data_IF_589869766797
#
_entry.id   IF_589869766797
#
_cell.length_a   1.000
_cell.length_b   1.000
_cell.length_c   1.000
_cell.angle_alpha   90.00
_cell.angle_beta   90.00
_cell.angle_gamma   90.00
#
_symmetry.space_group_name_H-M   'P 1'
#
loop_
_entity.id
_entity.type
_entity.pdbx_description
1 polymer ?
#
# COMPACT_ATOMS: atom_id res chain seq x y z
N UNK A 1 -3.38 16.97 -4.16
CA UNK A 1 -3.64 17.26 -5.28
C UNK A 1 -4.09 16.42 -6.26
N UNK A 2 -4.99 16.27 -6.79
CA UNK A 2 -5.90 15.77 -7.46
C UNK A 2 -6.24 16.95 -8.83
N UNK A 3 -6.16 17.90 -9.26
CA UNK A 3 -6.26 18.70 -9.50
C UNK A 3 -6.44 19.17 -10.91
N UNK A 4 -5.75 17.75 -11.90
CA UNK A 4 -6.07 17.84 -13.39
C UNK A 4 -7.37 17.20 -14.00
N UNK A 5 -7.59 18.21 -14.86
CA UNK A 5 -8.82 17.90 -15.67
C UNK A 5 -8.83 17.41 -16.83
N UNK A 6 -9.02 15.92 -17.27
CA UNK A 6 -9.04 15.62 -18.52
C UNK A 6 -9.57 16.06 -19.52
N UNK A 7 -8.56 16.80 -20.78
CA UNK A 7 -9.39 17.09 -22.02
C UNK A 7 -10.05 16.28 -22.39
N UNK A 8 -11.51 16.74 -23.14
CA UNK A 8 -12.74 16.15 -23.59
C UNK A 8 -11.92 15.56 -25.20
N UNK A 9 -10.75 16.02 -26.05
CA UNK A 9 -10.73 16.79 -26.94
C UNK A 9 -8.83 15.91 -27.45
N UNK A 10 -7.82 16.06 -26.39
CA UNK A 10 -6.66 15.88 -26.78
C UNK A 10 -6.25 14.56 -25.33
N UNK A 11 -4.86 14.39 -25.31
CA UNK A 11 -4.59 13.03 -24.43
C UNK A 11 -3.99 13.90 -23.16
N UNK A 12 -3.90 15.28 -23.36
CA UNK A 12 -3.56 16.54 -22.31
C UNK A 12 -4.69 16.40 -21.60
N UNK A 13 -4.09 17.03 -20.39
CA UNK A 13 -4.87 17.82 -19.17
C UNK A 13 -5.33 19.22 -19.84
N UNK A 14 -6.75 19.55 -19.37
CA UNK A 14 -6.92 20.60 -19.81
C UNK A 14 -6.16 22.13 -19.09
N UNK A 15 -6.19 23.23 -19.67
CA UNK A 15 -5.07 23.92 -19.35
C UNK A 15 -3.83 23.74 -19.09
N UNK A 16 -3.21 22.68 -19.31
CA UNK A 16 -2.06 22.27 -19.18
C UNK A 16 -0.77 22.89 -19.91
N UNK A 17 -0.99 23.60 -20.35
CA UNK A 17 0.47 24.75 -20.69
C UNK A 17 1.63 24.51 -19.95
N UNK A 18 2.93 24.08 -20.67
CA UNK A 18 3.94 24.03 -20.13
C UNK A 18 4.73 24.90 -19.20
N UNK A 19 4.75 26.31 -19.62
CA UNK A 19 4.86 27.55 -19.12
C UNK A 19 3.77 28.25 -18.13
N UNK A 20 2.33 27.68 -18.28
CA UNK A 20 1.76 28.31 -17.66
C UNK A 20 1.61 28.43 -16.42
N UNK A 21 1.67 29.70 -15.26
CA UNK A 21 1.72 29.50 -14.06
C UNK A 21 0.30 29.12 -13.21
N UNK A 22 0.08 28.41 -12.56
CA UNK A 22 -1.18 28.02 -11.79
C UNK A 22 -1.10 28.06 -10.40
N UNK A 23 -2.24 28.98 -10.04
CA UNK A 23 -2.28 28.80 -8.28
C UNK A 23 -2.64 27.68 -8.11
N UNK A 24 -2.26 26.67 -7.42
CA UNK A 24 -3.48 25.40 -7.12
C UNK A 24 -3.76 25.45 -5.42
N UNK A 25 -5.06 24.77 -5.28
CA UNK A 25 -5.69 25.27 -4.28
C UNK A 25 -5.09 23.89 -2.77
N UNK A 26 -4.11 23.93 -2.23
CA UNK A 26 -3.96 22.87 -1.49
C UNK A 26 -4.25 22.43 0.22
N UNK A 27 -5.89 23.58 -0.24
CA UNK A 27 -6.74 23.08 0.89
C UNK A 27 -7.77 21.85 0.78
N UNK A 28 -7.81 22.34 -0.56
CA UNK A 28 -9.01 20.93 -0.87
C UNK A 28 -8.87 19.80 -0.40
N UNK A 29 -9.46 18.65 -0.31
CA UNK A 29 -9.69 17.33 -0.59
C UNK A 29 -8.80 16.97 -1.50
N UNK A 30 -7.88 16.16 -0.79
CA UNK A 30 -7.12 15.48 -2.03
C UNK A 30 -6.22 14.43 -1.28
N UNK A 31 -4.81 13.60 -1.47
CA UNK A 31 -3.99 12.56 -1.50
C UNK A 31 -3.01 13.06 -0.81
N UNK A 32 -3.40 14.21 -0.17
CA UNK A 32 -1.72 14.81 0.59
C UNK A 32 -1.45 13.90 2.03
N UNK A 33 -2.57 13.65 2.69
CA UNK A 33 -2.55 12.75 4.13
C UNK A 33 -2.09 11.35 3.26
N UNK A 34 -2.72 10.72 2.73
CA UNK A 34 -2.17 9.55 2.18
C UNK A 34 -0.46 9.71 2.03
N UNK A 35 -0.24 10.53 0.73
CA UNK A 35 1.23 10.36 0.78
C UNK A 35 2.16 11.40 1.76
N UNK A 36 1.59 11.87 2.76
CA UNK A 36 2.51 12.19 3.96
C UNK A 36 2.27 10.65 4.90
N UNK A 37 1.24 9.87 5.05
CA UNK A 37 1.96 8.66 5.82
C UNK A 37 2.34 8.17 5.12
N UNK A 38 2.49 7.63 3.65
CA UNK A 38 3.58 6.57 3.14
C UNK A 38 5.05 7.27 3.16
N UNK A 39 5.05 8.70 3.29
CA UNK A 39 6.57 9.43 3.34
C UNK A 39 7.18 9.38 4.33
N UNK A 40 6.18 9.32 5.41
CA UNK A 40 6.71 8.90 6.66
C UNK A 40 7.27 7.41 7.05
N UNK A 41 6.01 6.66 6.85
CA UNK A 41 6.40 5.03 7.11
C UNK A 41 7.83 5.13 5.97
N UNK A 42 8.33 5.51 4.96
CA UNK A 42 9.33 5.40 4.81
C UNK A 42 11.01 5.82 5.09
N UNK A 43 10.50 7.13 5.93
CA UNK A 43 11.61 7.22 6.69
C UNK A 43 11.61 6.49 8.18
N UNK A 44 10.70 6.21 8.63
CA UNK A 44 10.55 5.66 9.93
C UNK A 44 11.36 4.11 9.65
N UNK A 45 11.01 3.73 8.66
CA UNK A 45 11.17 2.12 8.11
C UNK A 45 11.86 1.57 6.90
N UNK A 46 13.17 0.93 7.64
CA UNK A 46 14.59 0.74 6.95
C UNK A 46 14.06 -0.16 5.64
N UNK A 47 13.32 -0.99 6.30
CA UNK A 47 12.84 -2.14 4.84
C UNK A 47 12.26 -1.49 3.88
N UNK A 48 11.16 0.28 4.10
CA UNK A 48 11.24 0.88 2.44
C UNK A 48 12.22 1.38 1.96
N UNK A 49 13.36 1.90 2.50
CA UNK A 49 14.35 2.41 1.69
C UNK A 49 15.52 1.58 1.31
N UNK A 50 15.63 0.14 1.07
CA UNK A 50 16.29 -0.60 0.25
C UNK A 50 15.50 -0.91 -1.12
N UNK A 51 16.41 -1.21 -2.05
CA UNK A 51 15.89 -1.79 -3.28
C UNK A 51 16.10 -3.35 -3.50
N UNK A 52 16.70 -4.25 -3.03
CA UNK A 52 17.48 -5.51 -3.26
C UNK A 52 15.97 -6.33 -2.40
N UNK A 53 15.33 -5.95 -1.50
CA UNK A 53 14.75 -6.76 -0.53
C UNK A 53 13.14 -7.29 -0.20
N UNK A 54 13.13 -7.47 -1.61
CA UNK A 54 11.30 -7.19 -2.41
C UNK A 54 10.60 -8.61 -2.90
N UNK A 55 9.87 -8.92 -1.68
CA UNK A 55 9.57 -10.87 -1.82
C UNK A 55 8.03 -10.59 -2.20
N UNK A 56 7.48 -11.02 -3.38
CA UNK A 56 6.48 -10.90 -3.73
C UNK A 56 5.68 -12.28 -3.07
N UNK A 57 4.24 -12.66 -2.55
CA UNK A 57 3.20 -13.21 -2.13
C UNK A 57 2.08 -13.58 -3.22
N UNK A 58 1.66 -15.13 -3.23
CA UNK A 58 0.45 -15.49 -3.42
C UNK A 58 -0.67 -14.82 -3.25
N UNK A 59 -1.50 -14.25 -3.72
CA UNK A 59 -2.86 -14.07 -4.02
C UNK A 59 -3.79 -14.63 -4.74
N UNK A 60 -4.83 -15.32 -4.26
CA UNK A 60 -5.78 -16.00 -5.21
C UNK A 60 -6.73 -15.23 -5.93
N UNK A 61 -6.59 -13.74 -5.76
CA UNK A 61 -7.68 -12.76 -6.64
C UNK A 61 -5.91 -12.17 -7.55
N UNK A 62 -5.99 -12.42 -9.22
CA UNK A 62 -5.11 -11.66 -9.73
C UNK A 62 -5.34 -10.03 -10.02
N UNK A 63 -6.22 -9.11 -9.02
CA UNK A 63 -6.25 -8.07 -8.86
C UNK A 63 -6.13 -7.17 -7.48
N UNK A 64 -5.30 -8.65 -7.13
CA UNK A 64 -4.57 -7.91 -5.60
C UNK A 64 -3.42 -8.07 -5.83
N UNK A 65 -2.04 -7.18 -5.52
CA UNK A 65 -0.62 -7.24 -5.50
C UNK A 65 -0.32 -7.58 -3.99
N UNK A 66 0.32 -8.62 -3.34
CA UNK A 66 1.20 -8.74 -2.23
C UNK A 66 2.30 -8.83 -2.25
N UNK A 67 3.13 -7.76 -2.33
CA UNK A 67 4.68 -8.36 -1.35
C UNK A 67 5.12 -7.78 -0.04
N UNK A 68 6.07 -8.16 0.39
CA UNK A 68 7.24 -7.86 1.76
C UNK A 68 8.36 -7.24 1.10
N UNK A 69 8.69 -6.61 2.16
CA UNK A 69 10.36 -5.84 2.28
C UNK A 69 10.59 -5.83 3.50
N UNK A 70 12.20 -6.70 3.73
CA UNK A 70 12.57 -6.84 4.69
C UNK A 70 13.90 -6.62 4.71
N UNK A 71 14.51 -5.85 6.41
CA UNK A 71 15.32 -5.13 6.21
C UNK A 71 15.88 -5.65 7.83
N UNK A 72 16.54 -7.05 7.80
CA UNK A 72 16.62 -7.47 9.80
C UNK A 72 15.21 -7.66 10.69
N UNK A 73 15.12 -6.94 11.38
CA UNK A 73 13.68 -7.39 12.28
C UNK A 73 12.70 -6.01 11.63
N UNK A 74 12.99 -5.45 10.72
CA UNK A 74 11.80 -4.48 10.28
C UNK A 74 11.13 -5.15 8.79
N UNK A 75 9.85 -5.58 8.94
CA UNK A 75 8.96 -6.10 7.90
C UNK A 75 7.91 -5.61 7.62
N UNK A 76 7.49 -5.35 6.81
CA UNK A 76 6.66 -4.33 5.89
C UNK A 76 5.88 -5.56 4.83
N UNK A 77 4.31 -5.48 5.00
CA UNK A 77 3.97 -6.18 3.98
C UNK A 77 2.99 -5.36 3.55
N UNK A 78 2.83 -5.33 2.29
CA UNK A 78 2.19 -4.56 1.42
C UNK A 78 1.35 -5.35 0.57
N UNK A 79 -0.24 -4.59 0.64
CA UNK A 79 -1.03 -5.26 -0.22
C UNK A 79 -1.89 -3.96 -0.99
N UNK A 80 -2.47 -4.20 -2.18
CA UNK A 80 -2.13 -3.22 -3.06
C UNK A 80 -3.77 -3.63 -4.08
N UNK A 81 -4.87 -2.90 -3.68
CA UNK A 81 -5.79 -3.54 -4.73
C UNK A 81 -5.38 -2.76 -6.17
N UNK A 82 -5.34 -3.23 -7.32
CA UNK A 82 -5.07 -2.72 -8.97
C UNK A 82 -6.78 -2.59 -9.41
N UNK A 83 -7.51 -2.77 -8.88
CA UNK A 83 -8.77 -2.37 -9.03
C UNK A 83 -9.61 -0.92 -8.87
N UNK A 84 -9.36 0.07 -9.33
CA UNK A 84 -9.42 1.27 -8.66
C UNK A 84 -11.28 1.44 -9.11
N UNK A 85 -12.07 0.96 -8.91
CA UNK A 85 -13.40 1.05 -9.05
C UNK A 85 -13.74 0.10 -7.89
N UNK A 86 -13.43 -0.95 -7.65
CA UNK A 86 -14.09 -1.86 -6.94
C UNK A 86 -13.60 -2.45 -5.84
N UNK A 87 -14.23 -3.10 -4.94
CA UNK A 87 -13.40 -3.18 -3.69
C UNK A 87 -13.11 -4.77 -4.25
N UNK A 88 -11.66 -5.07 -3.54
CA UNK A 88 -11.33 -6.28 -4.20
C UNK A 88 -11.31 -7.24 -2.59
N UNK A 89 -10.77 -8.55 -3.05
CA UNK A 89 -11.17 -9.49 -1.40
C UNK A 89 -9.86 -10.68 -2.56
N UNK A 90 -9.55 -11.43 -1.26
CA UNK A 90 -8.64 -12.47 -1.45
C UNK A 90 -7.66 -13.20 -0.56
N UNK A 91 -7.87 -14.53 -0.81
CA UNK A 91 -6.57 -15.15 0.19
C UNK A 91 -5.22 -15.11 -0.06
N UNK A 92 -4.38 -14.13 0.84
CA UNK A 92 -3.15 -14.21 0.34
C UNK A 92 -2.25 -15.30 0.97
N UNK A 93 -1.45 -16.05 0.59
CA UNK A 93 -0.32 -17.00 0.86
C UNK A 93 1.05 -16.73 1.27
N UNK A 94 1.84 -16.19 2.69
CA UNK A 94 2.90 -15.95 2.91
C UNK A 94 3.54 -16.49 2.72
N UNK A 95 4.96 -16.24 2.26
CA UNK A 95 6.03 -16.86 2.46
C UNK A 95 6.73 -16.83 4.05
N UNK A 96 6.40 -17.57 4.89
CA UNK A 96 6.91 -17.28 6.17
C UNK A 96 8.08 -17.27 6.95
N UNK A 97 8.54 -18.22 5.83
CA UNK A 97 10.56 -18.57 6.19
C UNK A 97 10.78 -16.99 5.50
N UNK A 98 10.85 -16.40 4.68
CA UNK A 98 10.95 -14.96 4.05
C UNK A 98 10.57 -13.66 4.89
N UNK A 99 9.86 -13.88 6.03
CA UNK A 99 9.42 -13.13 6.87
C UNK A 99 10.53 -13.30 8.20
N UNK A 100 10.53 -14.26 8.57
CA UNK A 100 11.38 -14.74 9.55
C UNK A 100 9.97 -15.16 10.30
N UNK A 101 9.06 -15.46 10.08
CA UNK A 101 7.80 -16.58 11.12
C UNK A 101 8.06 -17.87 11.56
N UNK A 102 7.76 -18.68 11.96
CA UNK A 102 7.52 -20.32 12.22
C UNK A 102 5.77 -20.25 11.22
N UNK A 103 5.57 -21.63 10.48
CA UNK A 103 4.15 -21.64 9.71
C UNK A 103 2.91 -21.71 10.64
N UNK A 104 2.94 -21.49 11.85
CA UNK A 104 1.88 -21.66 12.79
C UNK A 104 1.75 -20.54 14.09
N UNK A 105 2.58 -19.82 13.31
CA UNK A 105 2.78 -18.49 14.55
C UNK A 105 1.90 -17.09 14.07
N UNK A 106 1.27 -16.64 15.70
CA UNK A 106 0.82 -15.45 15.44
C UNK A 106 1.75 -14.39 15.05
N UNK A 107 1.33 -13.24 14.69
CA UNK A 107 1.86 -12.19 14.13
C UNK A 107 0.73 -11.24 13.96
N UNK A 108 1.33 -9.87 14.73
CA UNK A 108 0.69 -8.55 14.80
C UNK A 108 1.28 -8.14 13.57
N UNK A 109 -0.07 -7.13 12.82
CA UNK A 109 -0.01 -6.17 11.90
C UNK A 109 -0.45 -4.68 12.10
N UNK A 110 0.13 -3.79 11.92
CA UNK A 110 -0.46 -2.49 11.99
C UNK A 110 -0.52 -1.60 10.76
N UNK A 111 -1.57 -1.13 10.66
CA UNK A 111 -1.17 -0.45 9.00
C UNK A 111 -1.06 1.03 9.31
N UNK A 112 -0.19 1.36 8.92
CA UNK A 112 0.19 2.82 8.43
C UNK A 112 -0.54 3.63 7.51
N UNK A 113 -1.61 3.03 7.08
CA UNK A 113 -2.42 4.29 6.19
C UNK A 113 -3.52 4.34 6.94
N UNK A 114 -3.80 3.56 7.62
CA UNK A 114 -5.54 3.53 7.97
C UNK A 114 -5.19 3.67 9.92
N UNK A 115 -4.19 3.05 10.29
CA UNK A 115 -4.39 2.97 11.51
C UNK A 115 -4.29 2.11 12.28
N UNK A 116 -5.65 0.74 11.28
CA UNK A 116 -5.91 -0.39 11.65
C UNK A 116 -4.59 -1.40 12.22
N UNK A 117 -5.24 -2.18 13.22
CA UNK A 117 -3.98 -3.45 13.30
C UNK A 117 -5.19 -4.45 13.25
N UNK A 118 -3.99 -5.47 12.89
CA UNK A 118 -4.53 -6.87 12.44
C UNK A 118 -3.79 -8.31 13.26
N UNK A 119 -4.41 -9.23 13.91
CA UNK A 119 -3.52 -10.32 14.15
C UNK A 119 -3.78 -11.71 13.35
N UNK A 120 -2.60 -12.10 12.54
CA UNK A 120 -2.72 -12.63 11.68
C UNK A 120 -2.06 -14.02 12.24
N UNK A 121 -2.52 -15.18 11.58
CA UNK A 121 -2.18 -16.45 11.94
C UNK A 121 -1.88 -17.43 10.73
N UNK A 122 -0.57 -17.94 10.95
CA UNK A 122 0.01 -18.98 9.78
C UNK A 122 -0.18 -17.77 8.27
N UNK A 123 0.00 -18.36 7.19
CA UNK A 123 0.87 -18.02 5.94
C UNK A 123 -0.44 -18.14 5.29
N UNK A 124 -1.58 -18.33 5.54
CA UNK A 124 -3.05 -18.07 5.00
C UNK A 124 -3.65 -17.28 5.34
N UNK A 125 -4.29 -15.88 4.98
CA UNK A 125 -4.89 -14.49 5.56
C UNK A 125 -5.71 -14.13 4.58
N UNK A 126 -6.82 -13.53 5.17
CA UNK A 126 -8.24 -13.05 4.07
C UNK A 126 -8.14 -11.56 4.09
N UNK A 127 -7.77 -11.19 3.13
CA UNK A 127 -7.63 -9.24 3.01
C UNK A 127 -9.17 -9.18 1.94
N UNK A 128 -9.20 -7.52 1.99
CA UNK A 128 -10.41 -7.19 1.60
C UNK A 128 -9.97 -5.73 1.69
N UNK A 129 -9.86 -4.87 -0.01
CA UNK A 129 -9.72 -3.73 0.05
C UNK A 129 -10.18 -2.93 -0.63
N UNK A 130 -10.92 -1.59 -0.28
CA UNK A 130 -12.59 -1.16 -0.91
C UNK A 130 -11.23 0.29 -1.57
N UNK A 131 -11.17 0.53 -2.49
CA UNK A 131 -10.39 1.63 -3.05
C UNK A 131 -11.20 3.10 -2.43
N UNK A 132 -12.29 3.15 -2.41
CA UNK A 132 -12.99 4.12 -1.66
C UNK A 132 -12.40 4.66 -0.07
N UNK A 133 -11.92 3.67 0.71
CA UNK A 133 -11.47 3.20 1.85
C UNK A 133 -9.86 3.87 2.09
N UNK A 134 -9.64 2.67 1.73
CA UNK A 134 -7.51 2.65 1.06
C UNK A 134 -7.74 1.63 0.22
N UNK A 135 -6.95 2.24 -0.66
CA UNK A 135 -6.62 1.55 -1.93
C UNK A 135 -5.54 0.29 -1.67
N UNK A 136 -5.12 0.43 -0.37
CA UNK A 136 -3.84 -0.71 -0.05
C UNK A 136 -3.61 -0.24 1.37
N UNK A 137 -2.96 -1.67 1.71
CA UNK A 137 -2.27 -1.82 3.30
C UNK A 137 -1.10 -1.53 3.06
N UNK A 138 -0.29 -1.07 4.15
CA UNK A 138 1.04 -0.82 4.43
C UNK A 138 1.32 -1.28 5.91
N UNK A 139 1.55 -2.67 6.15
CA UNK A 139 1.47 -3.07 7.50
C UNK A 139 2.76 -3.30 7.83
N UNK A 140 2.72 -2.75 8.95
CA UNK A 140 4.66 -3.13 9.89
C UNK A 140 4.21 -4.24 10.74
N UNK A 141 4.90 -5.60 10.47
CA UNK A 141 4.86 -6.73 10.80
C UNK A 141 5.48 -6.84 12.25
N UNK A 142 5.01 -7.40 13.37
CA UNK A 142 5.34 -7.64 14.63
C UNK A 142 5.41 -8.76 15.22
N UNK A 143 6.17 -9.69 15.57
CA UNK A 143 6.29 -10.94 15.89
C UNK A 143 5.98 -10.78 17.62
N UNK A 144 5.09 -11.60 17.75
CA UNK A 144 3.60 -12.16 19.31
C UNK A 144 4.57 -12.84 20.11
#
# INVERSE_FOLDING_TARGET
LCENIPSPVKEELADSEKYQYKVHNWKGPGIQDFVRRVNTARQEHVALQEYDNLDFHYCANDQLMVYSKKTGDDVILCVCNMDMDNAQEGMVELDMAKLGLSQDSFFFLKDLITDESFVWRGNRNFVRLDPAKAPGHLLVLKKI
#
